data_IF_391023917944
#
_entry.id   IF_391023917944
#
_cell.length_a   1.000
_cell.length_b   1.000
_cell.length_c   1.000
_cell.angle_alpha   90.00
_cell.angle_beta   90.00
_cell.angle_gamma   90.00
#
_symmetry.space_group_name_H-M   'P 1'
#
loop_
_entity.id
_entity.type
_entity.pdbx_description
1 polymer ?
#
# COMPACT_ATOMS: atom_id res chain seq x y z
N UNK A 1 -16.85 38.29 -17.62
CA UNK A 1 -16.70 37.72 -18.36
C UNK A 1 -16.52 36.01 -18.08
N UNK A 2 -17.68 35.29 -17.55
CA UNK A 2 -17.63 33.96 -17.17
C UNK A 2 -16.64 33.37 -18.44
N UNK A 3 -15.87 32.69 -18.07
CA UNK A 3 -15.09 31.67 -19.11
C UNK A 3 -15.87 30.60 -19.18
N UNK A 4 -16.73 29.95 -19.97
CA UNK A 4 -17.31 28.75 -19.65
C UNK A 4 -16.32 27.78 -20.16
N UNK A 5 -15.57 26.86 -18.79
CA UNK A 5 -14.69 25.76 -19.43
C UNK A 5 -15.70 24.59 -20.29
N UNK A 6 -15.26 24.46 -21.53
CA UNK A 6 -15.94 23.49 -22.37
C UNK A 6 -16.81 22.12 -21.05
N UNK A 7 -17.33 21.36 -20.72
CA UNK A 7 -17.63 20.52 -20.35
C UNK A 7 -16.58 19.38 -20.78
N UNK A 8 -15.40 18.76 -20.11
CA UNK A 8 -14.72 17.81 -20.49
C UNK A 8 -15.79 17.00 -20.59
N UNK A 9 -15.89 15.95 -21.94
CA UNK A 9 -16.01 14.72 -22.18
C UNK A 9 -15.76 13.64 -20.62
N UNK A 10 -16.18 12.93 -19.86
CA UNK A 10 -16.30 12.26 -18.34
C UNK A 10 -14.65 11.38 -19.65
N UNK A 11 -13.97 11.45 -19.31
CA UNK A 11 -12.82 10.56 -19.61
C UNK A 11 -12.78 9.46 -19.28
N UNK A 12 -13.48 8.46 -18.75
CA UNK A 12 -13.89 7.10 -18.49
C UNK A 12 -14.97 6.59 -20.23
N UNK A 13 -15.24 8.02 -20.92
CA UNK A 13 -15.69 7.54 -22.01
C UNK A 13 -14.97 7.77 -22.74
N UNK A 14 -13.56 7.69 -22.89
CA UNK A 14 -12.18 7.92 -23.78
C UNK A 14 -11.77 6.57 -24.02
N UNK A 15 -11.01 6.27 -25.05
CA UNK A 15 -10.32 4.90 -25.30
C UNK A 15 -9.02 5.48 -23.93
N UNK A 16 -8.63 4.17 -23.28
CA UNK A 16 -7.28 4.12 -22.57
C UNK A 16 -6.41 5.68 -23.16
N UNK A 17 -5.93 5.45 -24.43
CA UNK A 17 -4.48 5.79 -25.00
C UNK A 17 -4.98 7.39 -25.06
N UNK A 18 -6.10 8.06 -24.80
CA UNK A 18 -6.66 9.30 -24.84
C UNK A 18 -6.72 9.40 -23.25
N UNK A 19 -6.43 8.89 -21.94
CA UNK A 19 -6.48 9.01 -20.87
C UNK A 19 -5.20 9.20 -20.35
N UNK A 20 -4.59 10.42 -19.62
CA UNK A 20 -3.75 10.84 -19.03
C UNK A 20 -3.42 10.95 -17.62
N UNK A 21 -2.75 9.01 -17.00
CA UNK A 21 -2.74 8.92 -15.42
C UNK A 21 -1.78 9.45 -14.71
N UNK A 22 -1.63 10.12 -13.64
CA UNK A 22 -0.16 10.68 -12.99
C UNK A 22 0.25 9.27 -12.14
N UNK A 23 0.74 8.35 -11.48
CA UNK A 23 1.51 7.44 -10.31
C UNK A 23 2.41 8.63 -9.86
N UNK A 24 1.69 8.71 -8.45
CA UNK A 24 2.98 8.71 -7.54
C UNK A 24 2.80 7.58 -6.59
N UNK A 25 4.50 8.03 -6.01
CA UNK A 25 4.42 6.37 -5.36
C UNK A 25 4.97 5.01 -6.07
N UNK A 26 5.41 5.79 -7.92
CA UNK A 26 5.95 4.50 -8.39
C UNK A 26 6.58 3.53 -8.60
N UNK A 27 8.28 4.05 -7.94
CA UNK A 27 9.07 3.49 -7.24
C UNK A 27 8.53 2.57 -5.89
N UNK A 28 7.89 2.26 -5.53
CA UNK A 28 7.29 2.02 -4.58
C UNK A 28 7.04 0.63 -4.88
N UNK A 29 6.51 -0.46 -3.93
CA UNK A 29 6.49 -1.78 -4.12
C UNK A 29 4.99 -2.18 -5.05
N UNK A 30 3.82 -1.51 -4.27
CA UNK A 30 2.83 -1.40 -5.25
C UNK A 30 3.13 -0.79 -6.23
N UNK A 31 3.41 0.76 -6.15
CA UNK A 31 3.38 1.52 -7.13
C UNK A 31 3.75 0.94 -8.75
N UNK A 32 5.29 0.71 -8.78
CA UNK A 32 5.22 0.13 -9.77
C UNK A 32 4.53 -1.37 -10.60
N UNK A 33 4.20 -1.67 -9.87
CA UNK A 33 2.25 -3.06 -10.76
C UNK A 33 1.67 -2.14 -11.07
N UNK A 34 1.37 -0.59 -10.23
CA UNK A 34 0.09 0.22 -10.75
C UNK A 34 0.46 0.39 -12.79
N UNK A 35 1.72 0.93 -12.30
CA UNK A 35 2.17 1.80 -13.27
C UNK A 35 2.37 0.99 -14.52
N UNK A 36 3.01 -0.81 -14.98
CA UNK A 36 2.93 -1.60 -15.00
C UNK A 36 1.44 -1.62 -16.00
N UNK A 37 0.94 -2.26 -15.02
CA UNK A 37 -0.77 -2.70 -15.38
C UNK A 37 -1.41 -1.48 -16.39
N UNK A 38 -1.11 0.11 -15.36
CA UNK A 38 -1.74 0.85 -16.77
C UNK A 38 -1.54 0.94 -18.17
N UNK A 39 -0.21 1.14 -18.51
CA UNK A 39 0.88 1.02 -19.46
C UNK A 39 0.16 -0.17 -20.23
N UNK A 40 0.19 -1.82 -19.58
CA UNK A 40 -0.77 -2.87 -20.57
C UNK A 40 -1.80 -2.77 -21.05
N UNK A 41 -2.84 -1.54 -20.45
CA UNK A 41 -4.08 -1.28 -20.52
C UNK A 41 -4.07 -0.12 -21.32
N UNK A 42 -3.01 0.32 -21.79
CA UNK A 42 -2.93 1.42 -22.53
C UNK A 42 -3.02 2.58 -22.76
N UNK A 43 -3.26 3.09 -20.99
CA UNK A 43 -2.98 4.52 -21.11
C UNK A 43 -1.97 5.47 -21.31
N UNK A 44 -1.86 6.77 -21.27
CA UNK A 44 -0.81 7.53 -21.07
C UNK A 44 -0.19 7.71 -19.59
N UNK A 45 0.69 6.63 -19.24
CA UNK A 45 1.04 7.19 -17.83
C UNK A 45 2.05 7.52 -17.57
N UNK A 46 2.49 9.05 -16.47
CA UNK A 46 3.47 9.61 -16.11
C UNK A 46 3.46 8.75 -14.52
N UNK A 47 5.11 8.45 -15.12
CA UNK A 47 5.28 7.70 -13.75
C UNK A 47 6.23 8.90 -12.51
N UNK A 48 5.77 9.44 -11.71
CA UNK A 48 6.48 10.91 -11.01
C UNK A 48 7.44 10.21 -10.30
N UNK A 49 8.47 10.10 -9.66
CA UNK A 49 9.71 9.68 -9.20
C UNK A 49 10.52 10.60 -8.83
N UNK A 50 11.17 10.25 -7.57
CA UNK A 50 12.56 11.25 -7.15
C UNK A 50 13.52 10.71 -7.64
N UNK A 51 14.26 11.66 -7.85
CA UNK A 51 15.64 11.59 -8.06
C UNK A 51 16.54 10.60 -8.07
N UNK A 52 16.53 10.15 -6.94
CA UNK A 52 17.02 9.11 -6.33
C UNK A 52 16.03 7.93 -5.78
N UNK A 53 16.05 6.82 -6.22
CA UNK A 53 14.69 5.92 -5.73
C UNK A 53 15.29 4.53 -5.69
N UNK A 54 14.46 3.59 -5.48
CA UNK A 54 14.59 2.37 -5.07
C UNK A 54 14.65 2.40 -3.26
N UNK A 55 15.46 1.10 -2.89
CA UNK A 55 15.72 1.10 -1.94
C UNK A 55 17.28 1.71 -1.24
N UNK A 56 16.84 2.31 0.18
CA UNK A 56 18.54 3.25 0.32
C UNK A 56 18.21 4.41 -0.79
N UNK A 57 17.38 4.82 -2.36
CA UNK A 57 18.05 5.63 -2.85
C UNK A 57 19.09 5.65 -3.76
N UNK A 58 19.25 3.95 -3.73
CA UNK A 58 20.56 3.52 -4.64
C UNK A 58 20.13 3.28 -6.10
N UNK A 59 19.09 3.59 -6.76
CA UNK A 59 18.97 3.71 -7.97
C UNK A 59 19.02 5.17 -8.41
N UNK A 60 19.60 5.35 -9.61
CA UNK A 60 20.13 6.48 -10.48
C UNK A 60 18.62 6.82 -11.63
N UNK A 61 18.66 8.01 -11.75
CA UNK A 61 17.38 8.66 -13.16
C UNK A 61 17.45 7.45 -14.53
N UNK A 62 18.69 7.08 -14.93
CA UNK A 62 19.11 5.91 -16.15
C UNK A 62 17.84 4.62 -15.63
N UNK A 63 18.66 4.42 -14.60
CA UNK A 63 17.48 2.64 -14.47
C UNK A 63 16.40 2.44 -13.62
N UNK A 64 15.98 4.35 -13.06
CA UNK A 64 14.50 4.26 -12.77
C UNK A 64 13.59 4.46 -14.28
N UNK A 65 13.83 5.12 -15.56
CA UNK A 65 13.65 4.76 -16.76
C UNK A 65 13.37 3.56 -16.71
N UNK A 66 14.85 2.45 -16.79
CA UNK A 66 14.70 1.26 -17.68
C UNK A 66 13.41 0.65 -16.74
N UNK A 67 13.23 0.85 -15.50
CA UNK A 67 11.97 0.05 -14.83
C UNK A 67 10.50 0.05 -15.21
N UNK A 68 10.64 1.38 -16.30
CA UNK A 68 8.68 1.74 -16.77
C UNK A 68 9.15 1.88 -18.26
N UNK A 69 9.17 0.65 -18.77
CA UNK A 69 9.16 0.97 -19.95
C UNK A 69 8.06 0.99 -20.41
N UNK A 70 7.34 1.97 -21.94
CA UNK A 70 5.73 2.47 -21.97
C UNK A 70 5.67 3.69 -21.50
N UNK A 71 6.23 4.18 -19.88
CA UNK A 71 5.84 5.20 -19.10
C UNK A 71 6.53 5.88 -19.49
N UNK A 72 5.93 7.22 -19.47
CA UNK A 72 6.77 8.61 -19.54
C UNK A 72 7.78 8.91 -17.96
N UNK A 73 8.25 8.68 -17.23
CA UNK A 73 9.37 9.23 -16.14
C UNK A 73 9.39 10.51 -16.03
N UNK A 74 9.43 10.99 -15.18
CA UNK A 74 9.53 12.41 -14.52
C UNK A 74 9.94 12.43 -12.78
N UNK A 75 10.91 13.42 -12.90
CA UNK A 75 11.47 13.39 -11.43
C UNK A 75 10.79 14.46 -10.74
N UNK A 76 10.67 14.26 -9.13
CA UNK A 76 10.78 15.60 -8.47
C UNK A 76 10.42 15.20 -7.13
N UNK A 77 10.16 16.00 -6.25
CA UNK A 77 10.14 15.77 -5.08
C UNK A 77 8.49 16.54 -4.89
N UNK A 78 7.54 15.01 -4.47
CA UNK A 78 6.09 15.26 -3.69
C UNK A 78 6.25 16.44 -2.29
N UNK A 79 7.41 16.48 -2.03
CA UNK A 79 6.73 17.60 -0.32
C UNK A 79 7.27 18.96 -1.05
N UNK A 80 7.88 18.78 -2.29
CA UNK A 80 7.90 20.29 -3.13
C UNK A 80 6.75 20.73 -3.84
N UNK A 81 5.72 21.73 -3.56
CA UNK A 81 4.57 22.04 -4.03
C UNK A 81 5.06 22.40 -5.82
N UNK A 82 5.98 23.32 -5.39
CA UNK A 82 6.32 23.94 -6.74
C UNK A 82 7.25 22.76 -8.23
N UNK A 83 7.75 21.90 -7.11
CA UNK A 83 8.20 20.61 -7.93
C UNK A 83 6.55 20.07 -8.65
N UNK A 84 6.21 19.91 -8.31
CA UNK A 84 4.63 18.95 -8.77
C UNK A 84 3.79 19.63 -9.65
N UNK A 85 4.17 21.53 -9.39
CA UNK A 85 3.07 22.09 -10.42
C UNK A 85 4.32 21.64 -11.37
N UNK A 86 5.35 21.92 -11.60
CA UNK A 86 6.14 22.35 -12.83
C UNK A 86 6.37 20.66 -13.48
N UNK A 87 6.44 19.73 -12.90
CA UNK A 87 7.07 18.19 -13.24
C UNK A 87 5.72 17.39 -13.60
N UNK A 88 5.00 17.41 -12.38
CA UNK A 88 4.22 16.47 -12.45
C UNK A 88 2.85 16.97 -13.43
N UNK A 89 2.59 18.31 -13.36
CA UNK A 89 1.30 18.58 -13.92
C UNK A 89 1.61 19.57 -15.35
N UNK A 90 2.25 19.46 -16.02
CA UNK A 90 3.06 20.63 -17.16
C UNK A 90 2.00 20.50 -18.80
N UNK A 91 1.19 19.40 -18.11
CA UNK A 91 0.50 19.23 -19.31
C UNK A 91 -0.80 18.75 -18.77
N UNK A 92 -2.20 18.55 -19.18
CA UNK A 92 -3.54 18.12 -18.37
C UNK A 92 -3.39 16.41 -17.89
N UNK A 93 -4.22 16.48 -17.43
CA UNK A 93 -4.18 15.04 -16.40
C UNK A 93 -5.22 14.47 -16.16
N UNK A 94 -6.16 13.90 -16.21
CA UNK A 94 -6.92 13.25 -16.03
C UNK A 94 -6.89 12.81 -15.30
N UNK A 95 -6.30 11.55 -14.49
CA UNK A 95 -6.10 11.06 -12.86
C UNK A 95 -5.25 11.23 -12.81
N UNK A 96 -5.14 11.22 -11.04
CA UNK A 96 -3.72 10.86 -10.07
C UNK A 96 -4.31 9.45 -9.51
N UNK A 97 -3.03 8.47 -9.51
CA UNK A 97 -3.05 7.29 -8.56
C UNK A 97 -2.06 7.53 -7.64
N UNK A 98 -2.45 7.79 -6.33
CA UNK A 98 -1.43 7.87 -5.74
C UNK A 98 -0.91 6.53 -4.46
N UNK A 99 0.19 5.87 -4.73
CA UNK A 99 0.50 4.68 -3.79
C UNK A 99 1.66 5.07 -3.06
N UNK A 100 1.66 6.76 -2.38
CA UNK A 100 2.73 7.35 -1.42
C UNK A 100 2.49 6.48 -0.31
N UNK A 101 3.48 5.86 0.34
CA UNK A 101 3.75 5.45 1.72
C UNK A 101 4.72 5.90 2.44
N UNK A 102 4.44 6.66 3.69
CA UNK A 102 5.56 6.55 4.75
C UNK A 102 6.39 5.01 4.48
N UNK A 103 8.32 5.10 5.01
CA UNK A 103 8.87 3.92 4.97
C UNK A 103 8.97 3.47 6.33
N UNK A 104 8.89 4.21 7.76
CA UNK A 104 9.52 4.14 8.60
C UNK A 104 8.02 3.40 9.38
N UNK A 105 6.78 4.01 8.86
CA UNK A 105 5.15 4.41 9.62
C UNK A 105 5.63 5.30 11.06
N UNK A 106 7.13 5.51 11.36
CA UNK A 106 7.26 6.56 12.38
C UNK A 106 6.77 7.95 12.19
N UNK A 107 5.98 8.64 13.41
CA UNK A 107 5.36 9.55 13.35
C UNK A 107 5.58 10.98 12.03
N UNK A 108 6.87 11.29 12.31
CA UNK A 108 7.18 12.42 11.40
C UNK A 108 7.11 11.91 9.81
N UNK A 109 7.55 10.64 9.77
CA UNK A 109 7.65 10.15 8.25
C UNK A 109 6.29 10.11 7.74
N UNK A 110 5.01 9.46 8.94
CA UNK A 110 4.05 9.26 8.21
C UNK A 110 3.17 10.40 7.78
N UNK A 111 3.27 11.77 8.24
CA UNK A 111 2.68 12.85 8.57
C UNK A 111 2.93 13.69 7.58
N UNK A 112 4.45 13.23 7.53
CA UNK A 112 4.96 14.53 6.31
C UNK A 112 4.48 13.53 4.60
N UNK A 113 4.64 12.26 4.86
CA UNK A 113 4.06 11.54 3.36
C UNK A 113 3.06 11.06 3.42
N UNK A 114 2.35 10.02 4.30
CA UNK A 114 1.27 9.46 4.10
C UNK A 114 -0.15 10.36 4.50
N UNK A 115 0.50 11.65 4.63
CA UNK A 115 -0.68 13.20 5.36
C UNK A 115 -0.21 13.93 4.10
N UNK A 116 1.11 14.67 4.47
CA UNK A 116 1.26 16.36 3.91
C UNK A 116 1.26 16.02 2.15
N UNK A 117 2.27 15.40 2.10
CA UNK A 117 2.77 15.06 0.82
C UNK A 117 1.47 14.29 -0.11
N UNK A 118 0.52 13.99 0.23
CA UNK A 118 -0.42 13.31 -0.60
C UNK A 118 -1.75 14.36 -1.00
N UNK A 119 -1.53 15.12 0.37
CA UNK A 119 -2.41 16.45 0.15
C UNK A 119 -2.06 17.18 -0.77
N UNK A 120 -0.56 17.32 -0.86
CA UNK A 120 0.44 17.83 -1.69
C UNK A 120 -0.58 17.70 -3.06
N UNK A 121 -0.04 16.62 -3.84
CA UNK A 121 -0.32 15.63 -4.71
C UNK A 121 -1.92 15.97 -5.24
N UNK A 122 -2.85 16.00 -4.40
CA UNK A 122 -4.07 16.28 -4.23
C UNK A 122 -4.41 17.71 -4.94
N UNK A 123 -3.75 18.77 -3.95
CA UNK A 123 -4.28 20.07 -4.34
C UNK A 123 -4.01 20.82 -5.51
N UNK A 124 -2.64 20.09 -5.83
CA UNK A 124 -1.93 20.73 -6.97
C UNK A 124 -2.87 19.58 -8.26
N UNK A 125 -3.06 18.66 -8.26
CA UNK A 125 -3.26 17.75 -9.52
C UNK A 125 -5.08 18.33 -9.53
N UNK A 126 -6.01 18.74 -8.26
CA UNK A 126 -6.72 20.10 -8.55
C UNK A 126 -6.87 21.36 -9.57
N UNK A 127 -5.83 21.89 -8.93
CA UNK A 127 -5.02 22.95 -9.80
C UNK A 127 -5.03 22.74 -11.33
N UNK A 128 -4.81 21.98 -11.63
CA UNK A 128 -4.20 21.48 -13.08
C UNK A 128 -5.47 20.48 -13.72
N UNK A 129 -6.69 20.64 -12.94
CA UNK A 129 -8.12 20.18 -13.57
C UNK A 129 -8.10 18.48 -13.57
N UNK A 130 -7.47 17.83 -12.70
CA UNK A 130 -7.62 16.18 -12.64
C UNK A 130 -8.77 16.29 -11.77
N UNK A 131 -9.69 14.97 -12.90
CA UNK A 131 -11.16 14.70 -12.36
C UNK A 131 -11.10 13.11 -11.36
N UNK A 132 -10.49 12.95 -11.13
CA UNK A 132 -10.60 11.60 -10.45
C UNK A 132 -8.88 11.33 -9.63
N UNK A 133 -9.13 10.79 -8.48
CA UNK A 133 -8.12 10.66 -7.58
C UNK A 133 -8.19 9.25 -7.20
N UNK A 134 -7.43 8.26 -7.47
CA UNK A 134 -7.62 6.78 -6.83
C UNK A 134 -6.31 7.19 -5.76
N UNK A 135 -6.93 6.70 -4.48
CA UNK A 135 -5.82 6.54 -3.35
C UNK A 135 -5.84 5.38 -2.93
N UNK A 136 -4.21 4.44 -2.98
CA UNK A 136 -4.04 3.37 -2.23
C UNK A 136 -3.74 3.87 -0.63
N UNK A 137 -5.20 3.41 0.32
CA UNK A 137 -4.49 3.37 1.71
C UNK A 137 -4.66 2.36 1.90
N UNK A 138 -5.29 1.47 3.28
CA UNK A 138 -4.58 0.07 4.20
C UNK A 138 -6.22 -0.06 4.54
N UNK A 139 -6.23 -1.07 4.66
CA UNK A 139 -7.26 -1.66 5.61
C UNK A 139 -7.37 -1.53 7.11
N UNK A 140 -6.05 -1.05 7.55
CA UNK A 140 -6.22 -1.29 9.47
C UNK A 140 -6.53 0.65 9.53
N UNK A 141 -6.65 1.11 8.42
CA UNK A 141 -7.08 2.64 9.04
C UNK A 141 -8.58 2.55 9.84
N UNK A 142 -9.46 1.66 9.40
CA UNK A 142 -10.95 1.88 10.15
C UNK A 142 -10.82 1.03 11.32
N UNK A 143 -9.61 0.80 12.27
CA UNK A 143 -9.23 1.25 13.56
C UNK A 143 -7.70 1.66 14.02
N UNK A 144 -7.77 3.32 13.78
CA UNK A 144 -6.54 3.82 13.62
C UNK A 144 -5.88 3.90 15.41
N UNK A 145 -5.06 3.11 15.47
CA UNK A 145 -3.98 2.94 16.69
C UNK A 145 -2.87 3.35 16.29
N UNK A 146 -2.23 3.57 15.22
CA UNK A 146 -0.62 4.13 14.91
C UNK A 146 -0.83 5.12 14.23
N UNK A 147 0.30 6.04 13.92
CA UNK A 147 0.74 6.77 13.73
C UNK A 147 0.37 7.05 12.02
N UNK A 148 0.70 6.16 11.42
CA UNK A 148 0.92 6.12 10.09
C UNK A 148 -0.69 5.91 9.55
N UNK A 149 -1.72 5.05 10.23
CA UNK A 149 -2.87 4.73 9.98
C UNK A 149 -3.66 5.69 10.66
N UNK A 150 -3.76 6.56 10.91
CA UNK A 150 -4.16 8.40 11.69
C UNK A 150 -3.64 9.79 10.44
N UNK A 151 -2.87 9.36 10.23
CA UNK A 151 -2.10 10.40 8.87
C UNK A 151 -2.97 9.81 7.55
N UNK A 152 -2.91 8.67 7.45
CA UNK A 152 -3.73 8.32 5.83
C UNK A 152 -5.45 8.32 6.35
N UNK A 153 -6.29 8.07 7.39
CA UNK A 153 -7.14 8.53 7.46
C UNK A 153 -7.57 10.08 7.54
N UNK A 154 -6.81 11.24 8.23
CA UNK A 154 -7.16 12.29 8.05
C UNK A 154 -7.10 12.86 6.45
N UNK A 155 -6.04 12.27 5.69
CA UNK A 155 -6.05 12.96 4.08
C UNK A 155 -7.21 12.31 3.71
N UNK A 156 -7.67 10.70 4.00
CA UNK A 156 -9.16 10.10 3.22
C UNK A 156 -10.28 11.43 3.55
N UNK A 157 -10.27 11.55 4.94
CA UNK A 157 -11.46 12.62 5.24
C UNK A 157 -11.18 14.00 4.52
N UNK A 158 -9.86 14.49 4.04
CA UNK A 158 -9.98 15.86 3.56
C UNK A 158 -10.20 15.36 2.28
N UNK A 159 -9.98 14.34 1.31
CA UNK A 159 -10.36 14.03 0.55
C UNK A 159 -11.88 13.88 -0.08
N UNK A 160 -12.64 13.14 1.20
CA UNK A 160 -14.15 13.36 0.60
C UNK A 160 -15.00 14.54 0.77
N UNK A 161 -14.44 15.09 1.91
CA UNK A 161 -14.93 16.66 2.09
C UNK A 161 -14.73 17.35 1.20
N UNK A 162 -14.16 17.23 0.17
CA UNK A 162 -13.78 18.42 -0.41
C UNK A 162 -14.67 18.43 -1.69
N UNK A 163 -15.06 17.28 -2.25
CA UNK A 163 -16.16 17.35 -3.12
C UNK A 163 -16.07 17.53 -4.43
N UNK A 164 -14.87 18.12 -4.65
CA UNK A 164 -14.51 19.17 -6.05
C UNK A 164 -13.96 17.95 -7.17
N UNK A 165 -13.03 17.17 -6.40
CA UNK A 165 -12.97 15.86 -7.25
C UNK A 165 -13.07 14.47 -6.71
N UNK A 166 -13.36 13.86 -7.86
CA UNK A 166 -14.00 11.91 -7.41
C UNK A 166 -12.94 11.45 -6.87
N UNK A 167 -13.40 9.97 -6.46
CA UNK A 167 -12.07 9.58 -5.63
C UNK A 167 -12.49 8.19 -6.10
N UNK A 168 -11.71 7.31 -5.77
CA UNK A 168 -11.56 5.69 -4.94
C UNK A 168 -10.61 5.57 -3.98
N UNK A 169 -10.90 5.46 -2.83
CA UNK A 169 -10.23 4.75 -1.49
C UNK A 169 -10.22 4.08 -1.46
N UNK A 170 -8.72 2.71 -1.57
CA UNK A 170 -8.39 1.41 -2.30
C UNK A 170 -7.91 0.94 -0.69
N UNK A 171 -8.74 0.25 0.15
CA UNK A 171 -8.24 -0.33 1.03
C UNK A 171 -8.09 -1.79 1.70
N UNK A 172 -6.67 -2.15 0.75
CA UNK A 172 -6.63 -3.73 0.99
C UNK A 172 -5.62 -4.44 2.30
N UNK A 173 -5.61 -5.35 2.10
CA UNK A 173 -5.43 -6.37 3.05
C UNK A 173 -4.16 -6.63 3.17
N UNK A 174 -3.29 -7.55 3.74
CA UNK A 174 -1.93 -7.69 3.62
C UNK A 174 -1.71 -8.38 2.42
N UNK A 175 -0.79 -7.63 1.36
CA UNK A 175 0.42 -8.08 0.53
C UNK A 175 1.05 -9.50 0.66
N UNK A 176 0.80 -10.24 0.11
CA UNK A 176 2.05 -11.57 -0.37
C UNK A 176 3.05 -10.82 0.48
N UNK A 177 3.86 -10.23 -0.16
CA UNK A 177 5.60 -10.32 0.27
C UNK A 177 5.30 -9.76 1.75
N UNK A 178 4.79 -9.31 2.44
CA UNK A 178 4.75 -9.10 3.64
C UNK A 178 4.43 -10.59 4.37
N UNK A 179 3.74 -11.35 4.60
CA UNK A 179 3.83 -12.49 4.36
C UNK A 179 5.00 -13.47 3.98
N UNK A 180 5.90 -13.10 3.09
CA UNK A 180 6.84 -13.42 2.88
C UNK A 180 8.35 -14.08 3.72
N UNK A 181 8.33 -12.90 4.73
CA UNK A 181 9.37 -12.39 5.67
C UNK A 181 10.31 -13.94 6.30
N UNK A 182 9.59 -14.83 6.99
CA UNK A 182 10.00 -15.90 7.22
C UNK A 182 10.30 -17.00 6.55
N UNK A 183 9.70 -17.16 4.73
CA UNK A 183 10.40 -17.91 3.93
C UNK A 183 11.94 -18.20 3.87
N UNK A 184 12.79 -17.90 3.62
CA UNK A 184 14.28 -17.80 3.96
C UNK A 184 14.67 -18.57 5.05
N UNK A 185 14.19 -18.06 6.45
CA UNK A 185 14.35 -18.55 7.67
C UNK A 185 13.93 -20.22 7.59
N UNK A 186 12.88 -20.39 7.43
CA UNK A 186 12.22 -21.73 6.95
C UNK A 186 13.03 -22.41 6.21
N UNK A 187 12.91 -21.96 4.76
CA UNK A 187 14.17 -23.18 4.40
C UNK A 187 15.31 -23.45 4.92
N UNK A 188 16.02 -22.77 5.20
CA UNK A 188 17.08 -22.46 5.88
C UNK A 188 17.25 -23.76 7.52
N UNK A 189 15.70 -24.13 8.07
CA UNK A 189 15.21 -25.13 8.30
C UNK A 189 14.61 -24.51 9.85
N UNK A 190 14.67 -23.04 10.27
CA UNK A 190 14.18 -22.06 11.49
C UNK A 190 12.56 -22.48 11.63
N UNK A 191 12.26 -22.67 12.67
CA UNK A 191 11.04 -22.73 12.66
C UNK A 191 10.22 -21.28 12.01
N UNK A 192 8.68 -21.90 11.94
CA UNK A 192 8.21 -20.37 11.84
C UNK A 192 7.14 -19.91 12.76
N UNK A 193 7.70 -18.75 13.08
CA UNK A 193 7.63 -17.82 14.34
C UNK A 193 6.13 -16.78 14.22
N UNK A 194 5.53 -17.52 15.34
CA UNK A 194 3.75 -16.98 14.96
C UNK A 194 3.78 -16.42 16.75
N UNK A 195 2.60 -15.69 16.83
CA UNK A 195 2.48 -15.01 18.64
C UNK A 195 0.71 -15.84 18.93
N UNK A 196 0.57 -15.92 20.30
CA UNK A 196 -0.57 -16.69 20.81
C UNK A 196 -1.15 -17.87 19.64
N UNK A 197 -0.23 -18.76 19.47
CA UNK A 197 -0.46 -19.75 19.09
C UNK A 197 -0.89 -19.90 17.27
N UNK A 198 -1.14 -18.33 16.75
CA UNK A 198 -1.17 -17.71 15.45
C UNK A 198 -2.36 -17.64 14.95
N UNK A 199 -3.50 -17.45 16.22
CA UNK A 199 -4.51 -17.98 16.10
C UNK A 199 -5.72 -16.05 16.10
N UNK A 200 -4.27 -15.20 16.50
CA UNK A 200 -5.38 -14.03 17.41
C UNK A 200 -5.74 -12.83 16.15
N UNK A 201 -5.16 -13.22 14.54
CA UNK A 201 -5.18 -11.99 13.27
C UNK A 201 -5.52 -12.81 12.31
N UNK A 202 -6.09 -12.69 11.50
CA UNK A 202 -6.48 -13.23 9.86
C UNK A 202 -6.28 -12.27 8.87
N UNK A 203 -5.93 -12.68 7.49
CA UNK A 203 -6.44 -11.47 6.67
C UNK A 203 -6.68 -12.52 5.63
N UNK A 204 -7.30 -11.71 4.04
CA UNK A 204 -7.30 -12.28 2.80
C UNK A 204 -6.57 -11.91 2.28
N UNK A 205 -5.12 -11.86 1.95
CA UNK A 205 -4.05 -11.79 1.67
C UNK A 205 -4.59 -11.54 0.39
N UNK A 206 -3.59 -10.34 -0.47
CA UNK A 206 -3.54 -9.88 -2.15
C UNK A 206 -2.60 -9.93 -2.25
N UNK A 207 -2.42 -10.43 -3.84
CA UNK A 207 -1.08 -9.66 -4.78
C UNK A 207 -0.67 -8.27 -4.89
N UNK A 208 0.13 -8.43 -5.47
CA UNK A 208 0.56 -6.89 -5.87
C UNK A 208 -0.14 -7.01 -7.52
N UNK A 209 -0.30 -8.18 -7.66
CA UNK A 209 -0.86 -8.23 -9.48
C UNK A 209 -2.07 -8.04 -9.64
N UNK A 210 -2.71 -8.44 -8.39
CA UNK A 210 -4.39 -8.50 -8.34
C UNK A 210 -5.16 -6.75 -7.99
N UNK A 211 -4.17 -6.55 -7.35
CA UNK A 211 -4.14 -5.04 -6.69
C UNK A 211 -3.87 -4.15 -7.61
N UNK A 212 -3.01 -4.27 -8.34
CA UNK A 212 -2.49 -2.92 -9.30
C UNK A 212 -3.80 -3.24 -10.30
N UNK A 213 -4.27 -4.57 -10.78
CA UNK A 213 -5.42 -4.38 -11.60
C UNK A 213 -7.04 -4.48 -11.17
N UNK A 214 -7.14 -3.71 -9.63
CA UNK A 214 -8.19 -3.23 -9.39
C UNK A 214 -7.86 -2.12 -9.02
N UNK A 215 -7.03 -1.60 -8.79
CA UNK A 215 -6.54 0.23 -8.95
C UNK A 215 -6.52 0.49 -10.56
N UNK A 216 -6.50 -0.59 -10.97
CA UNK A 216 -6.97 0.07 -12.40
C UNK A 216 -8.27 0.08 -12.77
N UNK A 217 -8.90 -0.92 -12.13
CA UNK A 217 -10.31 -0.43 -12.68
C UNK A 217 -11.19 0.37 -11.76
N UNK A 218 -10.39 1.14 -11.07
CA UNK A 218 -11.10 2.28 -9.90
C UNK A 218 -11.29 3.52 -10.92
N UNK A 219 -10.36 3.25 -12.12
CA UNK A 219 -10.24 4.42 -13.16
C UNK A 219 -11.80 4.58 -14.18
N UNK A 220 -11.89 3.34 -14.38
CA UNK A 220 -13.09 3.20 -15.96
C UNK A 220 -14.29 2.56 -15.10
N UNK A 221 -14.64 2.20 -13.93
CA UNK A 221 -15.75 1.29 -13.69
C UNK A 221 -16.30 2.58 -12.21
N UNK A 222 -17.45 3.01 -12.85
CA UNK A 222 -18.24 3.97 -12.53
C UNK A 222 -18.72 3.53 -11.07
N UNK A 223 -18.94 2.27 -10.72
CA UNK A 223 -19.12 1.68 -9.61
C UNK A 223 -18.40 2.27 -8.38
N UNK A 224 -17.15 2.40 -8.43
CA UNK A 224 -16.45 2.59 -7.76
C UNK A 224 -15.77 3.99 -7.27
N UNK A 225 -16.31 4.94 -8.33
CA UNK A 225 -16.44 6.38 -8.11
C UNK A 225 -17.16 6.73 -6.46
N UNK A 226 -16.16 7.87 -5.84
CA UNK A 226 -16.36 8.01 -4.32
C UNK A 226 -17.06 7.41 -3.26
N UNK A 227 -16.32 5.99 -3.89
CA UNK A 227 -16.01 4.83 -2.66
C UNK A 227 -14.95 4.51 -1.88
N UNK A 228 -15.19 3.76 -0.70
CA UNK A 228 -14.47 3.33 -0.01
C UNK A 228 -14.51 1.83 -0.27
N UNK A 229 -13.47 1.04 -0.60
CA UNK A 229 -12.59 0.08 -1.47
C UNK A 229 -12.39 -0.44 -0.99
N UNK A 230 -12.73 -1.50 0.57
CA UNK A 230 -11.96 -2.51 0.99
C UNK A 230 -11.50 -3.67 0.53
N UNK A 231 -10.87 -4.20 -0.16
CA UNK A 231 -10.43 -5.37 -0.87
C UNK A 231 -9.10 -6.22 -0.12
N UNK A 232 -9.63 -7.40 -0.71
CA UNK A 232 -8.96 -8.90 -0.25
C UNK A 232 -8.25 -9.46 -1.59
N UNK A 233 -7.34 -10.88 -1.49
CA UNK A 233 -7.31 -11.09 -2.30
C UNK A 233 -8.45 -12.65 -2.56
N UNK A 234 -8.56 -13.82 -3.61
CA UNK A 234 -9.26 -14.61 -3.47
C UNK A 234 -9.12 -16.01 -2.50
N UNK A 235 -10.41 -16.59 -2.09
CA UNK A 235 -10.08 -17.91 -1.38
C UNK A 235 -10.68 -16.82 0.03
N UNK A 236 -10.59 -17.82 1.07
CA UNK A 236 -10.90 -17.37 2.57
C UNK A 236 -9.56 -16.94 3.68
N UNK A 237 -10.13 -16.05 4.56
CA UNK A 237 -9.32 -15.18 5.43
C UNK A 237 -8.52 -16.76 6.47
N UNK A 238 -6.74 -16.15 6.20
CA UNK A 238 -6.41 -17.25 6.64
C UNK A 238 -5.21 -16.90 7.73
N UNK A 239 -5.40 -17.35 9.03
CA UNK A 239 -4.57 -17.20 10.47
C UNK A 239 -2.58 -17.43 9.94
N UNK A 240 -2.43 -16.61 10.99
CA UNK A 240 -0.71 -16.82 11.04
C UNK A 240 -0.19 -18.39 10.92
N UNK A 241 -1.28 -19.28 11.73
CA UNK A 241 -0.97 -20.65 11.69
C UNK A 241 -1.21 -21.08 10.17
N UNK A 242 -2.26 -20.76 10.09
CA UNK A 242 -2.55 -21.64 8.56
C UNK A 242 -1.35 -21.44 7.41
N UNK A 243 -1.35 -20.07 7.59
CA UNK A 243 0.21 -19.65 6.57
C UNK A 243 1.44 -19.92 6.90
N UNK A 244 1.77 -20.38 8.43
CA UNK A 244 2.99 -21.06 8.37
C UNK A 244 2.43 -22.48 8.03
N UNK A 245 1.79 -23.33 8.06
CA UNK A 245 1.29 -24.74 7.17
C UNK A 245 1.51 -24.56 6.10
N UNK A 246 0.61 -23.51 5.24
CA UNK A 246 0.89 -23.57 4.24
C UNK A 246 2.45 -23.34 3.12
N UNK A 247 3.49 -22.85 3.97
CA UNK A 247 4.83 -22.48 3.73
C UNK A 247 5.30 -23.88 3.71
N UNK A 248 4.99 -24.82 4.91
CA UNK A 248 6.07 -25.94 4.98
C UNK A 248 5.32 -26.63 4.28
N UNK A 249 4.26 -26.57 3.84
CA UNK A 249 4.03 -27.67 2.21
C UNK A 249 4.71 -27.14 1.13
N UNK A 250 4.71 -26.17 0.67
CA UNK A 250 5.51 -25.31 -0.46
C UNK A 250 6.91 -25.99 -0.16
N UNK A 251 7.57 -25.85 1.08
CA UNK A 251 8.86 -26.29 1.47
C UNK A 251 9.26 -27.76 1.32
N UNK A 252 8.13 -28.83 1.21
CA UNK A 252 7.88 -30.34 1.20
C UNK A 252 8.86 -30.56 2.61
N UNK A 253 8.46 -30.11 3.90
CA UNK A 253 9.47 -30.19 5.27
C UNK A 253 8.46 -30.18 6.40
N UNK A 254 8.43 -31.25 7.21
CA UNK A 254 7.64 -31.06 8.53
C UNK A 254 7.79 -29.77 9.34
N UNK A 255 6.62 -29.62 9.86
CA UNK A 255 5.98 -28.21 10.20
C UNK A 255 7.09 -28.11 11.76
N UNK A 256 7.70 -27.14 11.70
CA UNK A 256 8.01 -26.58 13.17
C UNK A 256 7.75 -24.97 13.04
N UNK A 257 6.74 -25.18 13.87
CA UNK A 257 5.89 -24.00 14.55
C UNK A 257 6.59 -23.37 15.81
N UNK A 258 6.70 -22.28 15.94
CA UNK A 258 7.35 -21.93 17.49
C UNK A 258 6.38 -20.28 17.91
N UNK A 259 5.26 -20.90 18.78
CA UNK A 259 4.50 -19.95 19.43
C UNK A 259 4.86 -19.05 20.55
N UNK A 260 5.10 -17.38 20.26
CA UNK A 260 5.52 -16.92 21.48
C UNK A 260 4.34 -16.29 22.18
N UNK A 261 4.70 -16.13 23.44
CA UNK A 261 3.01 -15.17 24.24
C UNK A 261 3.11 -13.81 23.61
N UNK A 262 2.17 -13.14 22.80
CA UNK A 262 2.28 -11.61 22.20
C UNK A 262 2.56 -10.53 23.80
N UNK A 263 2.19 -11.04 24.88
CA UNK A 263 2.68 -10.16 26.19
C UNK A 263 4.27 -10.18 26.22
N UNK A 264 5.13 -10.94 25.56
CA UNK A 264 6.44 -10.60 25.62
C UNK A 264 6.82 -9.66 24.86
N UNK A 265 5.84 -8.60 23.58
CA UNK A 265 6.23 -7.66 23.19
C UNK A 265 5.99 -6.19 24.36
N UNK A 266 4.85 -6.23 24.90
CA UNK A 266 4.41 -5.41 25.76
C UNK A 266 5.28 -4.64 26.68
N UNK A 267 6.31 -5.65 27.07
CA UNK A 267 7.15 -5.03 27.93
C UNK A 267 7.84 -4.39 27.56
N UNK A 268 9.17 -4.36 26.72
CA UNK A 268 9.90 -3.75 25.61
C UNK A 268 9.14 -2.11 25.47
N UNK A 269 7.93 -2.47 24.72
CA UNK A 269 7.32 -1.30 23.71
C UNK A 269 7.22 -0.65 25.25
N UNK A 270 6.40 -0.65 26.35
CA UNK A 270 6.16 -0.22 27.57
C UNK A 270 7.18 0.83 27.92
N UNK A 271 8.78 0.15 27.82
CA UNK A 271 9.79 0.87 28.37
C UNK A 271 9.84 1.35 27.25
N UNK A 272 9.96 1.50 26.51
CA UNK A 272 10.57 2.46 24.77
C UNK A 272 9.18 3.51 25.01
N UNK A 273 8.53 3.34 25.09
CA UNK A 273 7.13 4.38 25.13
C UNK A 273 7.53 5.26 26.57
N UNK A 274 7.72 4.92 27.38
CA UNK A 274 8.43 5.91 28.66
C UNK A 274 9.30 6.36 28.59
N UNK A 275 10.57 5.65 27.97
CA UNK A 275 11.88 6.85 27.50
C UNK A 275 11.66 7.24 26.46
N UNK A 276 11.03 7.09 25.20
CA UNK A 276 10.23 8.19 24.49
C UNK A 276 9.93 9.69 24.93
N UNK A 277 9.26 10.01 26.11
CA UNK A 277 9.02 10.59 26.86
C UNK A 277 10.15 11.90 27.13
N UNK A 278 11.43 11.21 27.34
CA UNK A 278 12.58 11.81 27.79
C UNK A 278 13.48 12.20 26.92
N UNK A 279 13.58 11.16 26.16
CA UNK A 279 14.50 10.99 25.08
C UNK A 279 13.86 10.98 23.54
N UNK A 280 13.51 11.88 22.83
CA UNK A 280 12.41 11.60 21.69
C UNK A 280 12.95 11.48 20.72
N UNK A 281 14.17 11.31 20.49
CA UNK A 281 14.85 9.96 19.28
C UNK A 281 14.36 8.73 19.71
N UNK A 282 13.65 7.99 20.64
CA UNK A 282 12.97 6.90 20.56
C UNK A 282 11.67 7.18 20.47
N UNK A 283 11.08 7.75 19.65
CA UNK A 283 9.42 7.90 19.58
C UNK A 283 8.73 6.58 18.13
N UNK A 284 10.09 7.20 17.19
CA UNK A 284 9.88 6.12 16.19
C UNK A 284 10.07 4.60 16.61
N UNK A 285 11.27 4.68 17.41
CA UNK A 285 11.51 2.63 17.80
C UNK A 285 10.08 2.50 18.35
N UNK A 286 9.80 2.95 19.18
CA UNK A 286 8.27 2.76 20.30
C UNK A 286 7.32 2.44 19.10
N UNK A 287 6.92 3.41 17.96
CA UNK A 287 5.80 3.39 16.86
C UNK A 287 6.44 1.91 16.55
N UNK A 288 7.67 1.79 15.93
CA UNK A 288 7.96 0.65 15.51
C UNK A 288 7.70 -0.84 15.86
N UNK A 289 7.36 -0.72 17.36
CA UNK A 289 7.18 -1.54 18.36
C UNK A 289 5.59 -2.23 18.12
N UNK A 290 5.10 -1.13 18.50
CA UNK A 290 3.79 -0.82 18.15
C UNK A 290 2.75 -1.10 16.78
N UNK A 291 3.90 -1.18 16.05
CA UNK A 291 3.43 -1.53 14.57
C UNK A 291 3.59 -3.46 14.54
N UNK A 292 4.32 -3.41 14.88
CA UNK A 292 4.59 -5.35 14.71
C UNK A 292 3.74 -5.99 16.05
N UNK A 293 3.38 -5.45 17.21
CA UNK A 293 2.29 -5.68 17.61
C UNK A 293 0.69 -5.88 17.33
N UNK A 294 0.76 -4.62 16.19
CA UNK A 294 -0.88 -4.23 15.65
C UNK A 294 -0.67 -5.60 14.85
N UNK A 295 0.07 -5.72 13.76
CA UNK A 295 -0.24 -7.13 12.91
C UNK A 295 0.04 -8.28 13.22
N UNK A 296 0.34 -7.99 14.83
CA UNK A 296 0.35 -9.99 15.48
C UNK A 296 -0.51 -10.10 16.19
N UNK A 297 -1.72 -9.11 16.11
CA UNK A 297 -2.68 -8.90 16.74
C UNK A 297 -4.18 -8.78 16.20
N UNK A 298 -4.06 -8.12 14.94
CA UNK A 298 -5.78 -7.00 14.23
C UNK A 298 -5.40 -7.77 13.11
N UNK A 299 -6.63 -7.63 12.50
CA UNK A 299 -6.81 -8.99 11.53
C UNK A 299 -7.09 -7.91 10.27
N UNK A 300 -6.34 -8.39 9.25
CA UNK A 300 -6.74 -7.60 8.20
C UNK A 300 -7.97 -7.88 7.22
N UNK A 301 -8.87 -7.47 8.06
CA UNK A 301 -10.71 -7.78 7.46
C UNK A 301 -11.23 -6.74 7.78
N UNK A 302 -12.26 -6.90 6.87
CA UNK A 302 -13.44 -5.85 6.83
C UNK A 302 -13.97 -5.60 8.72
N UNK A 303 -13.47 -4.16 9.38
CA UNK A 303 -14.38 -4.46 11.08
C UNK A 303 -15.60 -3.72 10.99
N UNK A 304 -16.53 -4.30 12.06
CA UNK A 304 -17.62 -4.59 12.05
C UNK A 304 -17.95 -3.52 13.09
N UNK A 305 -18.15 -2.57 13.16
CA UNK A 305 -18.40 -1.62 14.51
C UNK A 305 -19.35 -1.67 15.58
N UNK A 306 -20.48 -2.36 15.11
CA UNK A 306 -21.79 -3.41 15.59
C UNK A 306 -21.27 -4.12 16.33
N UNK A 307 -20.31 -4.99 15.53
CA UNK A 307 -20.44 -6.59 16.59
C UNK A 307 -19.01 -6.50 16.93
N UNK A 308 -18.17 -5.57 16.98
CA UNK A 308 -17.15 -5.16 18.05
C UNK A 308 -16.52 -6.57 17.09
N UNK A 309 -16.28 -6.56 16.14
CA UNK A 309 -14.99 -7.91 15.51
C UNK A 309 -15.04 -7.59 14.14
N UNK A 310 -13.74 -8.34 13.43
CA UNK A 310 -13.63 -8.47 12.04
C UNK A 310 -14.52 -9.70 11.43
N UNK A 311 -14.48 -8.89 10.32
CA UNK A 311 -15.95 -9.59 9.49
C UNK A 311 -14.62 -10.34 8.23
N UNK A 312 -14.86 -11.94 8.16
CA UNK A 312 -14.01 -12.16 6.37
C UNK A 312 -14.75 -12.47 5.83
N UNK A 313 -16.31 -12.54 6.29
CA UNK A 313 -17.37 -12.53 5.04
C UNK A 313 -17.58 -11.45 4.08
N UNK A 314 -17.41 -10.59 5.18
CA UNK A 314 -18.05 -8.65 4.83
C UNK A 314 -16.88 -8.31 4.14
N UNK A 315 -15.83 -9.02 3.86
CA UNK A 315 -14.54 -8.68 3.76
C UNK A 315 -14.06 -9.45 1.65
N UNK A 316 -14.43 -7.99 0.91
CA UNK A 316 -14.35 -8.35 -0.66
C UNK A 316 -13.13 -9.31 -1.08
N UNK A 317 -13.24 -9.80 -2.04
CA UNK A 317 -12.53 -10.69 -2.65
C UNK A 317 -12.28 -10.31 -4.23
N UNK A 318 -11.15 -9.91 -4.41
CA UNK A 318 -10.53 -9.53 -5.95
C UNK A 318 -9.57 -10.64 -6.56
N UNK A 319 -9.05 -11.25 -7.46
CA UNK A 319 -8.13 -11.68 -8.29
C UNK A 319 -8.21 -13.43 -8.30
N UNK A 320 -7.19 -14.13 -8.89
CA UNK A 320 -6.90 -15.34 -8.94
C UNK A 320 -5.35 -15.88 -8.42
N UNK A 321 -4.52 -14.81 -8.10
CA UNK A 321 -3.25 -15.13 -7.73
C UNK A 321 -3.44 -16.01 -6.40
N UNK A 322 -2.62 -16.72 -5.63
CA UNK A 322 -3.15 -17.28 -4.10
C UNK A 322 -1.51 -16.78 -3.61
N UNK A 323 -1.98 -17.38 -2.34
CA UNK A 323 -0.50 -17.10 -1.21
C UNK A 323 -0.06 -18.81 -1.53
N UNK A 324 -0.28 -19.94 -1.66
CA UNK A 324 0.36 -20.84 -1.75
C UNK A 324 0.69 -20.91 -3.34
N UNK A 325 0.51 -20.22 -4.45
CA UNK A 325 1.26 -19.74 -5.19
C UNK A 325 2.71 -19.07 -5.49
N UNK A 326 2.12 -18.13 -4.35
CA UNK A 326 3.31 -17.37 -4.09
C UNK A 326 4.48 -18.07 -3.64
N UNK A 327 3.73 -18.66 -2.18
CA UNK A 327 5.38 -19.58 -1.69
C UNK A 327 5.81 -20.31 -2.43
N UNK A 328 5.22 -21.48 -3.14
CA UNK A 328 5.75 -22.51 -4.08
C UNK A 328 6.35 -21.49 -5.11
N UNK A 329 6.32 -20.18 -5.55
CA UNK A 329 7.57 -19.87 -6.10
C UNK A 329 8.99 -19.11 -5.44
N UNK A 330 8.45 -18.68 -4.64
CA UNK A 330 9.17 -18.00 -3.71
C UNK A 330 10.17 -19.06 -2.54
N UNK A 331 10.02 -19.88 -2.69
CA UNK A 331 10.57 -21.30 -2.57
C UNK A 331 11.49 -22.17 -3.02
N UNK A 332 11.22 -21.83 -4.61
CA UNK A 332 11.55 -22.43 -5.70
C UNK A 332 13.18 -21.30 -5.89
N UNK A 333 12.65 -20.04 -6.40
CA UNK A 333 12.72 -18.85 -6.94
C UNK A 333 13.66 -18.34 -6.62
N UNK A 334 13.31 -18.26 -4.84
CA UNK A 334 14.12 -17.33 -4.02
C UNK A 334 12.71 -15.56 -4.20
N UNK A 335 13.46 -14.98 -3.11
CA UNK A 335 12.80 -13.49 -3.04
C UNK A 335 13.24 -12.88 -3.86
N UNK A 336 14.02 -13.11 -4.93
CA UNK A 336 14.90 -12.34 -6.11
C UNK A 336 13.73 -11.14 -6.84
N UNK A 337 13.85 -9.89 -7.27
CA UNK A 337 13.07 -9.35 -7.56
C UNK A 337 12.14 -8.62 -6.34
N UNK A 338 11.99 -9.12 -5.13
CA UNK A 338 11.40 -8.80 -4.29
C UNK A 338 11.81 -7.93 -2.90
N UNK A 339 13.04 -7.45 -3.40
CA UNK A 339 13.45 -6.99 -2.02
C UNK A 339 12.95 -6.05 -1.33
N UNK A 340 12.68 -6.21 0.03
CA UNK A 340 11.89 -6.06 0.75
C UNK A 340 11.86 -5.19 1.50
N UNK A 341 13.20 -3.99 1.26
CA UNK A 341 13.82 -2.81 1.51
C UNK A 341 13.79 -2.64 2.72
N UNK A 342 13.42 -1.33 3.64
CA UNK A 342 13.81 -1.11 5.02
C UNK A 342 12.59 -1.99 5.48
N UNK A 343 11.85 -2.44 4.83
CA UNK A 343 10.20 -2.98 4.97
C UNK A 343 10.48 -4.02 5.26
N UNK A 344 11.82 -4.89 5.34
CA UNK A 344 11.87 -6.41 6.00
C UNK A 344 11.80 -6.79 7.04
N UNK A 345 10.88 -5.96 8.04
CA UNK A 345 11.09 -6.58 9.03
C UNK A 345 9.16 -6.93 9.41
N UNK A 346 8.37 -6.63 8.39
CA UNK A 346 7.14 -6.10 8.65
C UNK A 346 6.27 -7.16 7.17
#
# INVERSE_FOLDING_TARGET
MSSFMPLRHDFRERPPADVRVVVFGATGYIGRFVVKELVKRGYQVVAFCRERSGIGGRQNQDQVVADFPGAEVRFGDVKDVNSLSRNAFPQPVDVVVSCLASRTGGRQDSWAIDHQATLNTYTEGRKAGVAHYVLLSAICVQKPLLEFQKAKLAFETALQDDGEMSYSIVRPTAFFKSLGGQVESCRKGGPYVMFGGGTLASCKPISESDLARFIADCISDPEKRNQVLPIGGPGQAMSAREQGEMLFRALGRQQRMLSVPIALMDGPIALLEGLSKLFPGLQDTAEFGRIGRYYASESMLVWNAQDQRYDADATPSYGEDTLEQFFERVVRDGMAGQDLGDASVF
#
